data_IF_343791205296
#
_entry.id   IF_343791205296
#
_cell.length_a   1.000
_cell.length_b   1.000
_cell.length_c   1.000
_cell.angle_alpha   90.00
_cell.angle_beta   90.00
_cell.angle_gamma   90.00
#
_symmetry.space_group_name_H-M   'P 1'
#
loop_
_entity.id
_entity.type
_entity.pdbx_description
1 polymer ?
#
# COMPACT_ATOMS: atom_id res chain seq x y z
N UNK A 1 -14.83 -29.53 16.90
CA UNK A 1 -14.30 -29.00 18.21
C UNK A 1 -12.82 -29.64 18.36
N UNK A 2 -12.09 -28.92 17.73
CA UNK A 2 -10.62 -29.53 17.87
C UNK A 2 -10.65 -29.07 19.19
N UNK A 3 -9.65 -30.26 20.25
CA UNK A 3 -9.15 -29.82 21.29
C UNK A 3 -8.04 -29.01 20.96
N UNK A 4 -8.08 -27.98 22.10
CA UNK A 4 -6.85 -26.94 22.29
C UNK A 4 -5.64 -27.74 22.32
N UNK A 5 -4.82 -27.97 21.73
CA UNK A 5 -3.60 -28.67 21.79
C UNK A 5 -2.75 -28.16 23.27
N UNK A 6 -2.92 -28.65 24.33
CA UNK A 6 -2.99 -27.96 25.54
C UNK A 6 -1.63 -28.15 25.78
N UNK A 7 -0.78 -27.03 25.15
CA UNK A 7 0.85 -27.05 24.99
C UNK A 7 1.01 -25.80 26.03
N UNK A 8 2.31 -26.44 26.95
CA UNK A 8 2.65 -25.32 28.01
C UNK A 8 3.67 -24.49 27.03
N UNK A 9 3.12 -22.73 27.37
CA UNK A 9 3.87 -21.67 26.62
C UNK A 9 4.90 -21.69 27.55
N UNK A 10 5.89 -20.72 26.90
CA UNK A 10 7.39 -19.83 27.76
C UNK A 10 7.00 -18.74 28.35
N UNK A 11 6.70 -18.66 29.71
CA UNK A 11 5.76 -17.29 30.25
C UNK A 11 6.81 -16.26 30.60
N UNK A 12 8.21 -16.27 29.73
CA UNK A 12 8.92 -15.52 29.87
C UNK A 12 8.15 -13.97 28.16
N UNK A 13 8.53 -12.89 29.09
CA UNK A 13 8.06 -11.72 27.99
C UNK A 13 8.56 -11.74 26.60
N UNK A 14 7.54 -11.75 25.98
CA UNK A 14 7.66 -11.72 24.23
C UNK A 14 8.30 -12.71 24.04
N UNK A 15 8.90 -14.16 24.58
CA UNK A 15 8.32 -15.76 24.16
C UNK A 15 7.68 -16.45 23.28
N UNK A 16 6.61 -16.87 24.06
CA UNK A 16 5.71 -17.46 23.90
C UNK A 16 6.20 -19.04 23.51
N UNK A 17 7.11 -19.13 23.20
CA UNK A 17 7.44 -21.08 22.29
C UNK A 17 6.87 -21.78 23.02
N UNK A 18 6.43 -23.10 22.18
CA UNK A 18 5.55 -23.90 22.60
C UNK A 18 6.35 -24.91 23.34
N UNK A 19 6.69 -25.56 24.57
CA UNK A 19 7.66 -25.82 25.43
C UNK A 19 7.97 -27.38 24.85
N UNK A 20 8.47 -28.18 25.23
CA UNK A 20 8.80 -29.61 24.85
C UNK A 20 10.13 -29.90 25.41
N UNK A 21 10.01 -30.99 25.64
CA UNK A 21 11.22 -31.84 26.75
C UNK A 21 11.54 -31.43 27.81
N UNK A 22 12.01 -30.44 27.55
CA UNK A 22 12.75 -29.56 29.38
C UNK A 22 12.00 -28.72 29.71
N UNK A 23 11.45 -27.77 30.82
CA UNK A 23 11.17 -27.28 31.12
C UNK A 23 11.26 -26.46 32.32
N UNK A 24 11.71 -25.32 32.59
CA UNK A 24 11.62 -24.51 33.56
C UNK A 24 10.28 -24.05 34.74
N UNK A 25 10.26 -24.57 35.51
CA UNK A 25 8.79 -24.62 36.74
C UNK A 25 9.30 -24.06 37.66
N UNK A 26 8.46 -22.90 38.18
CA UNK A 26 9.23 -22.37 39.39
C UNK A 26 7.50 -22.34 40.37
N UNK A 27 8.11 -21.89 41.84
CA UNK A 27 6.84 -21.98 42.60
C UNK A 27 5.69 -21.29 42.71
N UNK A 28 5.84 -19.91 41.88
CA UNK A 28 5.03 -19.18 41.65
C UNK A 28 4.43 -19.43 40.05
N UNK A 29 4.08 -21.04 39.96
CA UNK A 29 3.46 -21.55 38.80
C UNK A 29 3.55 -20.61 37.51
N UNK A 30 4.61 -20.45 37.01
CA UNK A 30 4.89 -20.25 35.60
C UNK A 30 6.32 -21.01 35.43
N UNK A 31 6.53 -21.17 34.06
CA UNK A 31 7.24 -22.05 33.11
C UNK A 31 8.03 -21.42 31.76
N UNK A 32 9.17 -22.05 32.00
CA UNK A 32 9.91 -21.62 31.02
C UNK A 32 10.28 -22.39 29.98
N UNK A 33 10.98 -21.67 29.19
CA UNK A 33 11.96 -23.12 28.12
C UNK A 33 13.41 -22.74 28.30
N UNK A 34 14.52 -23.78 28.38
CA UNK A 34 15.31 -24.03 28.60
C UNK A 34 16.52 -22.79 28.48
N UNK A 35 16.28 -21.90 27.76
CA UNK A 35 17.24 -20.88 27.12
C UNK A 35 16.68 -19.60 28.38
N UNK A 36 15.44 -19.32 28.58
CA UNK A 36 14.96 -18.71 29.37
C UNK A 36 15.47 -18.77 30.71
N UNK A 37 14.89 -20.23 31.02
CA UNK A 37 15.73 -20.72 32.45
C UNK A 37 16.87 -20.67 33.00
N UNK A 38 17.57 -21.10 32.10
CA UNK A 38 19.16 -21.60 32.25
C UNK A 38 19.71 -20.12 32.48
N UNK A 39 19.07 -19.01 31.47
CA UNK A 39 19.89 -17.97 31.67
C UNK A 39 19.70 -16.92 33.18
N UNK A 40 17.90 -16.55 32.96
CA UNK A 40 17.39 -16.13 34.43
C UNK A 40 17.76 -16.59 35.57
N UNK A 41 17.66 -17.92 35.76
CA UNK A 41 17.97 -18.65 37.13
C UNK A 41 18.94 -18.93 37.61
N UNK A 42 20.16 -19.32 37.20
CA UNK A 42 21.54 -19.07 37.14
C UNK A 42 22.17 -17.84 37.83
N UNK A 43 21.27 -16.70 37.78
CA UNK A 43 21.55 -15.60 39.09
C UNK A 43 20.91 -15.56 40.33
N UNK A 44 21.77 -15.08 41.42
CA UNK A 44 21.64 -15.03 42.79
C UNK A 44 21.09 -13.06 43.08
N UNK A 45 20.11 -12.81 43.76
CA UNK A 45 18.99 -14.01 43.78
C UNK A 45 18.51 -14.09 42.64
N UNK A 46 17.38 -15.57 42.14
CA UNK A 46 16.71 -15.77 41.43
C UNK A 46 14.98 -14.96 41.67
N UNK A 47 14.75 -14.88 40.17
CA UNK A 47 13.40 -13.51 40.46
C UNK A 47 13.21 -14.25 39.09
N UNK A 48 11.69 -14.40 39.42
CA UNK A 48 10.62 -14.65 38.11
C UNK A 48 10.32 -13.66 37.02
N UNK A 49 10.97 -14.13 36.07
CA UNK A 49 10.76 -13.10 35.15
C UNK A 49 9.34 -12.79 34.61
N UNK A 50 8.16 -13.57 35.36
CA UNK A 50 6.78 -13.03 34.64
C UNK A 50 6.22 -12.39 35.39
N UNK A 51 6.55 -12.70 37.05
CA UNK A 51 6.05 -12.05 38.00
C UNK A 51 6.70 -11.00 39.30
N UNK A 52 7.99 -11.26 39.15
CA UNK A 52 8.94 -10.65 39.98
C UNK A 52 9.00 -11.44 41.63
N UNK A 53 8.37 -12.37 41.89
CA UNK A 53 8.30 -13.10 42.83
C UNK A 53 9.61 -13.37 42.82
N UNK A 54 10.10 -13.06 44.51
CA UNK A 54 11.97 -13.96 44.68
C UNK A 54 11.61 -15.66 44.83
N UNK A 55 12.71 -16.19 44.49
CA UNK A 55 12.92 -17.60 44.14
C UNK A 55 14.08 -17.83 45.39
N UNK A 56 13.99 -18.20 46.24
CA UNK A 56 15.21 -18.56 47.56
C UNK A 56 14.90 -19.66 47.69
N UNK A 57 14.07 -20.28 47.92
CA UNK A 57 13.55 -22.19 48.31
C UNK A 57 14.39 -23.03 47.62
N UNK A 58 14.58 -23.69 48.23
CA UNK A 58 15.92 -24.91 47.48
C UNK A 58 14.76 -26.15 46.31
N UNK A 59 13.29 -25.52 46.23
CA UNK A 59 12.37 -26.55 45.52
C UNK A 59 11.30 -24.87 44.85
N UNK A 60 12.06 -23.52 44.87
CA UNK A 60 11.19 -22.99 44.14
C UNK A 60 11.71 -23.00 42.74
N UNK A 61 12.42 -23.53 42.16
CA UNK A 61 13.34 -23.69 40.76
C UNK A 61 13.18 -24.82 40.32
N UNK A 62 12.54 -25.64 39.60
CA UNK A 62 13.26 -27.10 39.16
C UNK A 62 12.81 -27.26 37.79
N UNK A 63 13.74 -27.67 36.90
CA UNK A 63 13.95 -27.92 35.85
C UNK A 63 12.99 -29.13 35.41
N UNK A 64 12.48 -29.50 35.03
CA UNK A 64 11.29 -30.97 34.51
C UNK A 64 11.63 -31.27 33.29
N UNK A 65 11.02 -32.68 33.23
CA UNK A 65 10.70 -32.94 31.82
C UNK A 65 9.71 -33.40 31.70
N UNK A 66 9.05 -32.21 30.61
CA UNK A 66 7.37 -32.50 30.37
C UNK A 66 6.90 -34.03 29.28
N UNK A 67 8.00 -34.88 29.25
CA UNK A 67 7.49 -35.91 28.65
C UNK A 67 8.43 -37.16 29.14
N UNK A 68 7.90 -37.67 30.39
CA UNK A 68 9.19 -39.01 31.48
C UNK A 68 8.56 -39.78 30.84
N UNK A 69 9.03 -41.26 30.87
CA UNK A 69 9.27 -42.17 30.51
C UNK A 69 7.79 -42.81 31.34
N UNK A 70 7.50 -44.07 30.90
CA UNK A 70 6.62 -44.65 31.29
C UNK A 70 7.05 -45.33 32.65
N UNK A 71 8.45 -45.54 32.48
CA UNK A 71 8.77 -46.15 33.62
C UNK A 71 8.84 -45.37 35.10
N UNK A 72 8.89 -44.06 34.78
CA UNK A 72 8.88 -42.84 35.66
C UNK A 72 7.53 -43.21 36.02
N UNK A 73 6.51 -42.43 35.29
CA UNK A 73 5.79 -42.59 36.20
C UNK A 73 4.61 -43.29 36.51
N UNK A 74 5.42 -45.12 36.45
CA UNK A 74 4.81 -45.74 37.43
C UNK A 74 5.45 -45.70 38.70
N UNK A 75 7.07 -45.39 38.72
CA UNK A 75 7.61 -45.72 39.70
C UNK A 75 6.96 -44.15 40.62
N UNK A 76 7.14 -43.03 40.19
CA UNK A 76 7.39 -41.88 40.87
C UNK A 76 6.30 -41.61 42.07
N UNK A 77 5.47 -42.55 42.05
CA UNK A 77 4.19 -42.61 43.11
C UNK A 77 3.96 -43.50 43.82
N UNK A 78 4.93 -44.77 44.08
CA UNK A 78 4.91 -46.24 44.20
C UNK A 78 5.15 -45.93 45.88
N UNK A 79 4.29 -46.34 46.74
CA UNK A 79 4.57 -46.51 48.31
C UNK A 79 3.73 -45.03 48.91
N UNK A 80 3.38 -44.54 48.09
CA UNK A 80 2.58 -42.93 48.80
C UNK A 80 1.37 -43.41 49.12
N UNK A 81 0.67 -42.78 50.06
CA UNK A 81 -0.44 -43.01 50.82
C UNK A 81 -1.51 -42.29 49.46
N UNK A 82 -3.14 -42.98 49.42
CA UNK A 82 -3.82 -42.22 48.23
C UNK A 82 -4.14 -40.85 48.76
N UNK A 83 -3.82 -40.49 49.34
CA UNK A 83 -4.33 -38.77 50.26
C UNK A 83 -3.25 -37.78 49.57
N UNK A 84 -1.74 -38.59 49.92
CA UNK A 84 -0.79 -37.82 49.02
C UNK A 84 -0.95 -38.02 47.63
N UNK A 85 -1.01 -39.00 47.31
CA UNK A 85 -1.27 -38.95 45.51
C UNK A 85 -2.14 -37.48 45.02
N UNK A 86 -3.66 -37.93 45.97
CA UNK A 86 -4.99 -37.13 45.40
C UNK A 86 -4.02 -35.33 45.43
N UNK A 87 -3.50 -35.42 47.05
CA UNK A 87 -2.93 -34.00 47.10
C UNK A 87 -2.05 -33.31 45.89
N UNK A 88 -1.10 -34.47 45.17
CA UNK A 88 0.01 -34.23 44.15
C UNK A 88 -1.06 -33.55 43.50
N UNK A 89 -1.86 -34.56 42.70
CA UNK A 89 -2.40 -34.36 41.65
C UNK A 89 -3.68 -33.84 41.22
N UNK A 90 -4.06 -32.99 42.34
CA UNK A 90 -4.82 -31.77 42.65
C UNK A 90 -4.19 -30.35 42.68
N UNK A 91 -2.95 -30.46 42.93
CA UNK A 91 -1.82 -29.38 42.64
C UNK A 91 -1.33 -29.57 40.84
N UNK A 92 -1.03 -30.33 40.61
CA UNK A 92 -0.79 -30.63 39.13
C UNK A 92 -1.90 -29.84 38.08
N UNK A 93 -2.91 -30.16 38.75
CA UNK A 93 -4.21 -29.82 37.77
C UNK A 93 -4.40 -28.15 38.19
N UNK A 94 -4.03 -27.75 39.21
CA UNK A 94 -4.42 -26.83 39.46
C UNK A 94 -3.29 -25.68 38.90
N UNK A 95 -1.73 -26.37 38.94
CA UNK A 95 -0.95 -25.47 38.02
C UNK A 95 -1.57 -25.64 36.31
N UNK A 96 -1.98 -26.64 35.78
CA UNK A 96 -2.22 -26.66 34.44
C UNK A 96 -3.51 -25.61 34.43
N UNK A 97 -4.53 -25.61 34.93
CA UNK A 97 -5.62 -24.55 35.28
C UNK A 97 -5.02 -23.22 35.28
N UNK A 98 -4.16 -23.40 36.03
CA UNK A 98 -3.38 -21.70 35.79
C UNK A 98 -2.53 -21.15 34.64
N UNK A 99 -2.10 -22.11 33.63
CA UNK A 99 -1.24 -21.66 33.09
C UNK A 99 -2.75 -21.82 31.43
N UNK A 100 -3.25 -22.47 31.16
CA UNK A 100 -4.70 -22.28 30.51
C UNK A 100 -5.35 -21.10 30.77
N UNK A 101 -5.70 -21.13 31.96
CA UNK A 101 -6.51 -19.18 31.82
C UNK A 101 -5.25 -18.21 32.11
N UNK A 102 -4.26 -18.18 31.91
CA UNK A 102 -2.96 -17.35 31.70
C UNK A 102 -3.01 -17.00 30.80
N UNK A 103 -2.96 -17.87 29.58
CA UNK A 103 -3.17 -17.96 28.08
C UNK A 103 -4.75 -17.46 27.32
N UNK A 104 -5.57 -17.83 28.13
CA UNK A 104 -6.83 -17.58 27.63
C UNK A 104 -6.99 -15.77 27.83
N UNK A 105 -6.52 -15.15 28.91
CA UNK A 105 -6.40 -14.05 29.45
C UNK A 105 -5.06 -12.96 28.34
N UNK A 106 -4.06 -13.94 28.36
CA UNK A 106 -3.37 -13.11 26.85
C UNK A 106 -3.83 -12.85 25.51
N UNK A 107 -4.50 -14.08 25.44
CA UNK A 107 -5.54 -14.14 24.00
C UNK A 107 -5.92 -13.30 23.98
N UNK A 108 -7.26 -12.84 24.85
CA UNK A 108 -8.71 -12.37 24.94
C UNK A 108 -8.17 -10.51 25.02
N UNK A 109 -6.91 -10.42 25.86
CA UNK A 109 -6.50 -9.01 25.26
C UNK A 109 -5.84 -8.46 24.31
N UNK A 110 -4.90 -9.39 24.09
CA UNK A 110 -4.46 -9.85 22.33
C UNK A 110 -5.19 -8.66 21.45
N UNK A 111 -6.29 -9.91 21.58
CA UNK A 111 -7.97 -10.02 20.22
C UNK A 111 -8.16 -8.48 20.52
N UNK A 112 -8.82 -8.00 21.50
CA UNK A 112 -9.04 -6.83 22.15
C UNK A 112 -8.53 -5.20 21.76
N UNK A 113 -6.67 -5.44 21.84
CA UNK A 113 -6.15 -4.73 21.16
C UNK A 113 -6.16 -4.60 19.13
N UNK A 114 -6.03 -5.83 18.53
CA UNK A 114 -6.77 -6.22 17.68
C UNK A 114 -7.88 -5.55 16.91
N UNK A 115 -8.93 -6.21 17.59
CA UNK A 115 -10.27 -5.44 17.18
C UNK A 115 -10.34 -3.78 17.40
N UNK A 116 -9.55 -2.89 18.50
CA UNK A 116 -9.63 -1.78 18.41
C UNK A 116 -8.84 -0.93 17.28
N UNK A 117 -7.98 -1.58 16.84
CA UNK A 117 -7.03 -1.13 15.00
C UNK A 117 -7.35 -1.24 14.50
N UNK A 118 -8.67 -2.83 14.60
CA UNK A 118 -9.49 -2.92 13.02
C UNK A 118 -10.75 -1.83 12.96
N UNK A 119 -10.80 -1.40 14.20
CA UNK A 119 -11.74 -0.70 13.66
C UNK A 119 -11.44 0.56 13.71
N UNK A 120 -10.38 1.29 14.05
CA UNK A 120 -9.92 2.30 13.67
C UNK A 120 -9.08 2.26 12.31
N UNK A 121 -8.70 1.06 11.52
CA UNK A 121 -8.11 0.96 10.46
C UNK A 121 -9.76 1.39 9.38
N UNK A 122 -10.78 1.06 9.92
CA UNK A 122 -12.12 0.74 9.38
C UNK A 122 -12.33 2.02 9.30
N UNK A 123 -12.70 3.13 9.91
CA UNK A 123 -12.64 4.44 10.11
C UNK A 123 -12.04 5.35 9.19
N UNK A 124 -10.75 5.06 9.09
CA UNK A 124 -9.57 6.13 8.33
C UNK A 124 -10.16 5.50 6.69
N UNK A 125 -10.52 4.06 6.52
CA UNK A 125 -10.73 3.79 5.16
C UNK A 125 -12.39 4.19 4.56
N UNK A 126 -12.99 4.47 5.85
CA UNK A 126 -14.30 4.71 5.39
C UNK A 126 -14.39 6.38 5.31
N UNK A 127 -13.48 7.63 5.66
CA UNK A 127 -13.38 8.47 5.77
C UNK A 127 -12.77 8.90 4.42
N UNK A 128 -11.69 8.29 3.81
CA UNK A 128 -11.18 8.42 2.66
C UNK A 128 -11.75 8.19 1.82
N UNK A 129 -12.84 7.19 1.59
CA UNK A 129 -13.63 6.85 0.25
C UNK A 129 -14.95 8.07 0.40
N UNK A 130 -15.03 8.17 1.68
CA UNK A 130 -16.22 9.57 1.48
C UNK A 130 -15.46 11.02 1.03
N UNK A 131 -14.13 11.21 1.03
CA UNK A 131 -13.35 12.52 0.58
C UNK A 131 -13.21 11.58 -1.03
N UNK A 132 -12.85 11.21 -1.49
CA UNK A 132 -12.71 10.65 -3.18
C UNK A 132 -14.11 10.69 -3.45
N UNK A 133 -15.60 9.83 -3.15
CA UNK A 133 -16.63 10.16 -3.66
C UNK A 133 -16.84 11.82 -3.93
N UNK A 134 -16.55 12.58 -2.76
CA UNK A 134 -16.91 13.99 -3.24
C UNK A 134 -15.78 14.74 -4.03
N UNK A 135 -14.60 14.74 -4.40
CA UNK A 135 -13.61 14.71 -5.66
C UNK A 135 -13.93 14.41 -6.63
N UNK A 136 -14.28 12.83 -6.49
CA UNK A 136 -15.21 12.10 -7.76
C UNK A 136 -16.24 13.14 -8.33
N UNK A 137 -17.20 13.50 -7.42
CA UNK A 137 -18.62 14.38 -7.86
C UNK A 137 -18.17 15.46 -8.38
N UNK A 138 -17.02 16.18 -7.56
CA UNK A 138 -16.30 17.70 -8.04
C UNK A 138 -16.06 17.68 -9.52
N UNK A 139 -15.44 16.83 -9.85
CA UNK A 139 -14.18 16.41 -11.41
C UNK A 139 -15.98 16.23 -12.46
N UNK A 140 -16.61 15.21 -11.85
CA UNK A 140 -17.93 14.84 -12.68
C UNK A 140 -18.65 16.20 -13.05
N UNK A 141 -18.65 17.17 -12.28
CA UNK A 141 -19.47 18.62 -12.28
C UNK A 141 -18.65 19.23 -12.94
N UNK A 142 -17.34 19.75 -13.28
CA UNK A 142 -16.42 20.13 -13.87
C UNK A 142 -16.48 19.76 -15.43
N UNK A 143 -16.25 18.63 -15.36
CA UNK A 143 -16.54 17.70 -16.91
C UNK A 143 -18.04 18.22 -17.64
N UNK A 144 -19.33 18.05 -17.04
CA UNK A 144 -20.50 18.43 -17.28
C UNK A 144 -20.73 19.86 -17.81
N UNK A 145 -19.66 20.69 -16.88
CA UNK A 145 -19.88 22.40 -16.73
C UNK A 145 -18.92 22.73 -17.98
N UNK A 146 -17.53 22.32 -18.11
CA UNK A 146 -16.90 22.50 -19.57
C UNK A 146 -17.56 21.76 -20.57
N UNK A 147 -18.51 20.49 -20.50
CA UNK A 147 -19.08 20.04 -22.01
C UNK A 147 -20.40 21.00 -22.46
N UNK A 148 -20.78 21.76 -21.29
CA UNK A 148 -21.38 22.71 -21.98
C UNK A 148 -21.26 24.06 -22.51
N UNK A 149 -19.96 24.46 -21.64
CA UNK A 149 -19.10 25.53 -22.60
C UNK A 149 -18.62 25.06 -24.03
N UNK A 150 -18.05 24.20 -24.13
CA UNK A 150 -17.78 23.93 -25.15
C UNK A 150 -18.78 23.93 -26.54
N UNK A 151 -19.76 23.18 -26.15
CA UNK A 151 -21.10 22.97 -27.08
C UNK A 151 -21.50 24.45 -27.51
N UNK A 152 -21.45 25.53 -26.27
CA UNK A 152 -21.60 26.74 -26.95
C UNK A 152 -20.48 27.08 -27.57
N UNK A 153 -19.37 26.87 -27.78
CA UNK A 153 -18.31 27.51 -28.50
C UNK A 153 -18.26 26.98 -29.63
N UNK A 154 -18.85 25.31 -29.83
CA UNK A 154 -19.40 25.18 -31.12
C UNK A 154 -20.32 25.58 -31.80
N UNK A 155 -21.55 26.02 -31.24
CA UNK A 155 -22.43 26.73 -31.88
C UNK A 155 -22.18 28.06 -32.07
N UNK A 156 -20.99 29.07 -31.54
CA UNK A 156 -20.70 30.60 -31.52
C UNK A 156 -20.31 30.22 -33.22
N UNK A 157 -19.51 29.19 -33.00
CA UNK A 157 -18.01 29.28 -34.10
C UNK A 157 -18.92 28.80 -35.41
N UNK A 158 -19.92 27.97 -35.60
CA UNK A 158 -20.87 27.57 -36.67
C UNK A 158 -21.58 28.94 -36.95
N UNK A 159 -21.70 29.61 -36.19
CA UNK A 159 -23.30 31.06 -36.79
C UNK A 159 -22.03 32.32 -37.41
N UNK A 160 -20.86 32.20 -36.64
CA UNK A 160 -19.82 33.38 -37.28
C UNK A 160 -18.92 32.64 -38.55
N UNK A 161 -18.52 31.16 -38.93
CA UNK A 161 -18.76 30.65 -40.27
C UNK A 161 -20.12 30.97 -40.93
N UNK A 162 -20.93 30.95 -40.62
CA UNK A 162 -21.82 30.57 -42.14
C UNK A 162 -22.01 32.64 -42.12
N UNK A 163 -22.14 33.28 -41.10
CA UNK A 163 -22.35 34.48 -41.76
C UNK A 163 -20.79 35.01 -42.83
N UNK A 164 -19.42 34.69 -42.56
CA UNK A 164 -17.99 34.64 -43.36
C UNK A 164 -18.85 34.36 -44.60
N UNK A 165 -19.17 32.96 -44.74
CA UNK A 165 -19.74 32.84 -46.00
C UNK A 165 -20.70 32.93 -46.67
N UNK A 166 -21.31 33.95 -46.11
CA UNK A 166 -22.19 35.19 -46.70
C UNK A 166 -22.03 36.39 -46.91
N UNK A 167 -21.30 36.87 -46.11
CA UNK A 167 -20.43 37.76 -46.56
C UNK A 167 -19.28 37.56 -47.76
N UNK A 168 -18.52 36.61 -47.82
CA UNK A 168 -18.04 36.08 -48.90
C UNK A 168 -18.84 36.03 -50.46
N UNK A 169 -19.72 35.61 -50.27
CA UNK A 169 -20.53 35.42 -51.10
C UNK A 169 -21.32 36.66 -51.79
N UNK A 170 -21.51 37.73 -50.88
CA UNK A 170 -21.30 39.22 -51.34
C UNK A 170 -21.03 40.00 -51.31
N UNK A 171 -19.12 39.93 -51.03
CA UNK A 171 -18.33 40.37 -52.11
C UNK A 171 -18.24 39.91 -53.03
N UNK A 172 -18.10 38.45 -53.60
CA UNK A 172 -18.12 38.16 -54.89
C UNK A 172 -19.05 38.40 -55.70
N UNK A 173 -19.94 38.82 -55.34
CA UNK A 173 -21.32 39.92 -55.96
C UNK A 173 -20.96 40.97 -56.26
N UNK A 174 -20.25 41.44 -54.97
CA UNK A 174 -20.31 42.88 -55.46
C UNK A 174 -19.05 43.12 -56.79
N UNK A 175 -17.69 41.84 -56.04
CA UNK A 175 -16.84 42.21 -57.14
C UNK A 175 -17.07 42.06 -58.70
N UNK A 176 -18.04 41.07 -58.62
CA UNK A 176 -18.53 40.26 -60.33
C UNK A 176 -19.25 42.01 -60.60
N UNK A 177 -20.40 43.04 -60.24
CA UNK A 177 -20.90 44.09 -60.46
C UNK A 177 -19.51 44.94 -60.73
N UNK A 178 -18.96 45.12 -59.90
CA UNK A 178 -17.77 46.15 -60.13
C UNK A 178 -16.77 45.84 -61.45
N UNK A 179 -15.99 44.97 -61.09
CA UNK A 179 -15.54 44.44 -62.67
C UNK A 179 -16.71 44.76 -64.07
N UNK A 180 -17.67 43.96 -64.09
CA UNK A 180 -18.93 44.17 -65.12
C UNK A 180 -18.81 46.15 -65.18
N UNK A 181 -19.01 46.59 -64.49
CA UNK A 181 -19.05 48.16 -64.60
C UNK A 181 -17.59 49.12 -65.46
N UNK A 182 -16.40 48.02 -64.36
CA UNK A 182 -14.97 48.61 -65.21
C UNK A 182 -15.18 48.46 -66.53
N UNK A 183 -15.27 47.24 -67.18
CA UNK A 183 -15.18 46.49 -68.35
C UNK A 183 -16.10 47.84 -69.06
N UNK A 184 -17.42 47.70 -68.69
CA UNK A 184 -18.28 48.90 -69.58
C UNK A 184 -17.63 50.30 -69.85
N UNK A 185 -17.07 50.65 -68.63
CA UNK A 185 -16.73 52.10 -69.11
C UNK A 185 -15.54 52.13 -69.80
N UNK A 186 -14.20 51.28 -69.58
CA UNK A 186 -13.35 50.88 -70.44
C UNK A 186 -13.84 50.81 -72.19
N UNK A 187 -14.94 50.08 -72.51
CA UNK A 187 -15.64 50.29 -74.16
C UNK A 187 -16.11 51.24 -74.29
N UNK A 188 -16.97 52.60 -73.24
CA UNK A 188 -16.87 53.85 -73.77
C UNK A 188 -16.12 54.79 -73.63
N UNK A 189 -14.71 54.53 -72.92
CA UNK A 189 -13.53 55.23 -72.63
C UNK A 189 -12.82 54.84 -74.12
N UNK A 190 -12.57 53.49 -74.50
CA UNK A 190 -11.92 53.28 -75.59
C UNK A 190 -11.56 54.36 -76.99
N UNK A 191 -11.05 55.59 -76.93
CA UNK A 191 -10.60 56.04 -77.73
C UNK A 191 -9.72 57.55 -77.31
N UNK A 192 -8.72 56.46 -76.46
CA UNK A 192 -7.06 56.61 -77.55
C UNK A 192 -6.10 55.78 -75.99
N UNK A 193 -5.15 55.24 -77.25
CA UNK A 193 -3.63 54.84 -77.05
C UNK A 193 -3.62 53.02 -76.18
N UNK A 194 -3.16 52.05 -77.08
CA UNK A 194 -1.74 51.55 -77.28
C UNK A 194 -1.17 51.40 -75.83
N UNK A 195 -0.42 50.22 -75.68
CA UNK A 195 0.04 48.92 -75.10
C UNK A 195 1.31 49.14 -75.13
N UNK A 196 2.11 49.00 -73.68
CA UNK A 196 3.22 48.56 -73.19
C UNK A 196 4.47 49.08 -73.09
N UNK A 197 5.75 48.45 -72.86
CA UNK A 197 5.62 47.55 -71.43
C UNK A 197 6.63 48.11 -69.79
N UNK A 198 6.06 47.66 -68.89
CA UNK A 198 7.50 47.24 -67.94
C UNK A 198 8.14 48.17 -66.77
N UNK A 199 8.55 47.25 -65.54
CA UNK A 199 8.29 48.16 -64.30
C UNK A 199 9.44 47.93 -63.60
N UNK A 200 9.42 49.40 -62.79
CA UNK A 200 9.98 49.79 -61.77
C UNK A 200 9.25 50.51 -60.19
N UNK A 201 9.90 49.33 -59.46
CA UNK A 201 10.17 49.27 -57.84
C UNK A 201 9.38 50.46 -57.22
N UNK A 202 9.26 50.13 -55.68
CA UNK A 202 9.49 50.73 -54.64
C UNK A 202 8.00 51.52 -53.99
N UNK A 203 7.76 51.81 -53.03
CA UNK A 203 8.00 50.86 -51.42
C UNK A 203 7.01 51.88 -50.22
N UNK A 204 5.86 51.40 -49.95
CA UNK A 204 5.76 51.73 -48.42
C UNK A 204 4.72 50.39 -47.58
N UNK A 205 5.27 50.50 -46.67
CA UNK A 205 4.60 49.60 -45.55
C UNK A 205 3.39 49.89 -44.48
N UNK A 206 3.00 48.90 -44.19
CA UNK A 206 2.11 48.52 -43.03
C UNK A 206 1.55 47.06 -42.99
N UNK A 207 2.62 46.17 -42.11
CA UNK A 207 1.89 45.08 -41.82
C UNK A 207 1.22 44.70 -40.80
N UNK A 208 0.37 43.36 -41.04
CA UNK A 208 0.08 42.76 -39.71
C UNK A 208 0.15 41.42 -39.99
N UNK A 209 1.45 40.47 -39.11
CA UNK A 209 1.12 39.30 -38.37
C UNK A 209 0.41 37.82 -39.40
N UNK A 210 1.08 37.02 -39.31
CA UNK A 210 0.75 35.71 -38.87
C UNK A 210 -0.18 35.29 -39.29
N UNK A 211 -0.01 33.69 -39.05
CA UNK A 211 0.54 32.28 -39.37
C UNK A 211 0.32 31.96 -39.71
N UNK A 212 1.43 31.04 -40.23
CA UNK A 212 1.46 29.62 -41.20
C UNK A 212 1.33 27.81 -40.68
N UNK A 213 0.81 26.99 -41.16
CA UNK A 213 0.94 25.47 -40.41
C UNK A 213 1.96 24.97 -41.40
N UNK A 214 2.64 24.10 -40.92
CA UNK A 214 2.73 22.64 -41.48
C UNK A 214 3.43 21.84 -40.48
N UNK A 215 2.76 20.24 -40.66
CA UNK A 215 2.79 19.00 -40.26
C UNK A 215 4.35 18.37 -40.16
N UNK A 216 4.89 18.34 -38.79
CA UNK A 216 5.66 17.18 -38.59
C UNK A 216 6.10 16.48 -37.29
N UNK A 217 5.78 14.94 -37.36
CA UNK A 217 6.05 14.18 -35.95
C UNK A 217 7.57 14.53 -35.44
N UNK A 218 8.06 14.52 -34.33
CA UNK A 218 9.26 13.92 -33.97
C UNK A 218 9.93 12.94 -33.55
N UNK A 219 11.28 12.40 -33.50
CA UNK A 219 11.85 11.27 -32.74
C UNK A 219 12.69 12.07 -31.77
N UNK A 220 13.15 11.19 -31.05
CA UNK A 220 14.21 11.48 -29.44
C UNK A 220 15.47 11.64 -29.90
N UNK A 221 15.89 12.75 -29.10
CA UNK A 221 17.30 12.61 -27.93
C UNK A 221 17.96 13.40 -27.92
N UNK A 222 18.20 13.64 -26.51
CA UNK A 222 19.28 14.59 -25.60
C UNK A 222 20.43 15.44 -26.24
N UNK A 223 20.38 16.79 -25.17
CA UNK A 223 21.36 17.08 -24.80
C UNK A 223 20.88 17.94 -23.86
N UNK A 224 21.07 18.23 -22.20
CA UNK A 224 21.36 18.85 -21.40
C UNK A 224 21.94 19.82 -21.26
N UNK A 225 22.77 21.18 -20.86
CA UNK A 225 22.03 21.28 -19.35
C UNK A 225 21.72 23.21 -19.22
N UNK A 226 20.44 23.24 -18.02
CA UNK A 226 20.34 24.48 -16.97
C UNK A 226 19.51 25.37 -17.13
N UNK A 227 18.74 25.16 -15.73
CA UNK A 227 18.22 26.45 -14.97
C UNK A 227 16.67 26.35 -15.33
N UNK A 228 15.34 25.72 -14.65
CA UNK A 228 15.03 25.98 -12.81
C UNK A 228 13.57 25.57 -13.43
N UNK A 229 13.14 24.85 -12.16
CA UNK A 229 11.59 24.49 -12.43
C UNK A 229 11.02 23.09 -12.78
N UNK A 230 11.16 22.40 -11.65
CA UNK A 230 11.02 20.96 -11.16
C UNK A 230 9.36 20.94 -10.69
N UNK A 231 8.70 20.54 -11.71
CA UNK A 231 6.72 20.25 -11.60
C UNK A 231 6.89 18.19 -12.39
N UNK A 232 6.58 17.26 -11.46
CA UNK A 232 6.14 15.81 -11.64
C UNK A 232 7.21 15.08 -12.16
N UNK A 233 7.50 14.11 -11.51
CA UNK A 233 7.44 12.66 -12.02
C UNK A 233 7.64 11.75 -10.71
N UNK A 234 7.09 10.56 -10.58
CA UNK A 234 6.97 9.45 -9.30
C UNK A 234 7.99 9.06 -9.14
N UNK A 235 7.62 8.41 -7.94
CA UNK A 235 8.35 7.56 -6.97
C UNK A 235 9.36 6.55 -7.43
N UNK A 236 10.23 6.10 -7.66
CA UNK A 236 11.09 5.04 -7.00
C UNK A 236 11.98 4.96 -6.37
N UNK A 237 12.71 4.23 -6.01
CA UNK A 237 13.48 3.83 -4.71
C UNK A 237 14.10 4.69 -4.06
N UNK A 238 13.73 4.97 -2.58
CA UNK A 238 14.58 4.43 -1.36
C UNK A 238 13.59 3.94 -0.15
N UNK A 239 14.62 2.57 0.78
CA UNK A 239 14.28 2.35 1.74
C UNK A 239 13.42 1.21 1.99
N UNK A 240 12.66 0.28 1.42
CA UNK A 240 12.05 -0.74 1.63
C UNK A 240 12.97 -1.87 2.64
N UNK A 241 12.90 -1.17 4.14
CA UNK A 241 12.44 -2.14 5.55
C UNK A 241 11.76 -3.75 5.17
N UNK A 242 12.52 -4.68 4.84
CA UNK A 242 11.50 -6.14 4.93
C UNK A 242 10.85 -5.91 6.18
N UNK A 243 9.45 -6.18 6.21
CA UNK A 243 8.72 -6.05 7.07
C UNK A 243 7.76 -7.40 6.76
N UNK A 244 7.67 -8.22 6.13
CA UNK A 244 7.30 -9.31 5.93
C UNK A 244 7.96 -10.36 5.06
N UNK A 245 8.55 -11.43 6.19
CA UNK A 245 8.96 -12.95 5.97
C UNK A 245 7.85 -13.41 6.71
N UNK A 246 6.99 -14.21 6.00
CA UNK A 246 6.25 -15.61 6.57
C UNK A 246 7.17 -16.38 5.96
N UNK A 247 7.57 -17.24 7.26
CA UNK A 247 8.49 -18.66 6.74
C UNK A 247 7.11 -19.52 6.90
N UNK A 248 6.95 -20.27 5.94
CA UNK A 248 6.76 -21.30 5.47
C UNK A 248 7.40 -22.41 5.31
N UNK A 249 7.21 -23.64 5.95
CA UNK A 249 8.04 -24.59 6.20
C UNK A 249 9.09 -25.23 4.67
N UNK A 250 10.31 -25.54 5.25
CA UNK A 250 11.48 -26.37 4.17
C UNK A 250 10.63 -27.26 3.83
N UNK A 251 10.38 -27.37 2.00
CA UNK A 251 10.07 -28.36 1.08
C UNK A 251 11.32 -29.79 1.27
N UNK A 252 10.62 -30.60 1.40
CA UNK A 252 12.11 -31.37 1.74
C UNK A 252 12.71 -31.96 0.31
N UNK A 253 14.12 -32.02 0.33
CA UNK A 253 14.93 -32.49 -0.84
C UNK A 253 16.06 -33.28 -0.76
N UNK A 254 16.40 -34.17 -0.82
CA UNK A 254 17.70 -35.26 -0.77
C UNK A 254 18.23 -36.02 -0.20
N UNK A 255 17.21 -37.53 0.14
CA UNK A 255 18.27 -38.50 0.49
C UNK A 255 19.49 -39.04 -0.32
N UNK A 256 20.64 -39.16 0.32
CA UNK A 256 21.56 -39.84 -0.46
C UNK A 256 21.55 -41.14 0.06
N UNK A 257 21.57 -41.67 -1.56
CA UNK A 257 21.70 -43.62 -1.54
C UNK A 257 22.78 -43.89 -0.90
N UNK A 258 22.90 -44.75 0.43
CA UNK A 258 23.86 -45.61 0.77
C UNK A 258 23.93 -46.67 0.31
N UNK A 259 25.31 -46.95 -0.86
CA UNK A 259 25.31 -48.63 -1.23
C UNK A 259 25.79 -49.21 -0.60
N UNK A 260 25.46 -50.56 -0.44
CA UNK A 260 26.42 -51.44 0.22
C UNK A 260 27.87 -51.60 -0.05
N UNK A 261 28.56 -51.90 0.13
CA UNK A 261 29.49 -53.27 0.91
C UNK A 261 29.89 -52.72 2.17
#
# INVERSE_FOLDING_TARGET
MSFCDDTLLCNFPKCRTKLGGFAWVTACSHVFCDQHGSGEFSRSPAICPACSSALSGKLDIVRTELSPSEEYKAMVLAGLRPDVILDISARALAFWSYQVHQERMFQEYSLSRAEAQLKQMDKVVTQQNQSREVELSGIRGEIASLKKVMEEYKRKYSEVSERLMERNRQYQKLQGLYDSLRLRNMVVGAGDRDMLPQPGRNDYNIGVARQGTPQRSPQFLSMAPSGDGRFFSCLEADGAKNFFQYSSPARERGRPYINKH
#
